data_IF_600444662427
#
_entry.id   IF_600444662427
#
_cell.length_a   1.000
_cell.length_b   1.000
_cell.length_c   1.000
_cell.angle_alpha   90.00
_cell.angle_beta   90.00
_cell.angle_gamma   90.00
#
_symmetry.space_group_name_H-M   'P 1'
#
loop_
_entity.id
_entity.type
_entity.pdbx_description
1 polymer ?
#
# COMPACT_ATOMS: atom_id res chain seq x y z
N UNK A 1 -62.83 -10.43 -19.18
CA UNK A 1 -61.65 -9.38 -19.55
C UNK A 1 -61.02 -9.36 -17.74
N UNK A 2 -61.05 -9.21 -16.56
CA UNK A 2 -60.12 -8.75 -15.56
C UNK A 2 -59.45 -10.14 -15.20
N UNK A 3 -59.42 -11.03 -15.54
CA UNK A 3 -59.08 -12.58 -15.23
C UNK A 3 -57.63 -12.42 -15.92
N UNK A 4 -56.90 -12.02 -17.20
CA UNK A 4 -56.06 -11.40 -18.17
C UNK A 4 -55.12 -10.74 -17.24
N UNK A 5 -56.07 -9.78 -16.51
CA UNK A 5 -55.09 -8.51 -15.71
C UNK A 5 -54.47 -9.26 -14.67
N UNK A 6 -54.74 -9.91 -13.99
CA UNK A 6 -54.53 -10.71 -13.04
C UNK A 6 -53.17 -11.91 -13.43
N UNK A 7 -53.08 -12.58 -14.44
CA UNK A 7 -52.15 -13.31 -14.93
C UNK A 7 -51.46 -12.08 -15.48
N UNK A 8 -50.97 -11.44 -16.14
CA UNK A 8 -50.38 -10.21 -16.79
C UNK A 8 -49.12 -10.01 -15.25
N UNK A 9 -49.97 -9.76 -13.91
CA UNK A 9 -49.61 -9.49 -12.97
C UNK A 9 -48.52 -10.08 -12.04
N UNK A 10 -49.04 -11.45 -12.33
CA UNK A 10 -48.12 -12.60 -11.70
C UNK A 10 -46.84 -12.76 -12.46
N UNK A 11 -46.72 -12.82 -14.21
CA UNK A 11 -45.62 -12.41 -15.07
C UNK A 11 -44.70 -11.53 -14.38
N UNK A 12 -45.07 -10.19 -14.87
CA UNK A 12 -44.31 -9.13 -14.15
C UNK A 12 -43.64 -9.50 -12.75
N UNK A 13 -43.84 -10.09 -11.79
CA UNK A 13 -43.78 -10.31 -10.48
C UNK A 13 -42.66 -11.33 -10.94
N UNK A 14 -42.82 -12.16 -11.75
CA UNK A 14 -41.73 -13.49 -11.81
C UNK A 14 -40.72 -12.82 -12.62
N UNK A 15 -41.15 -11.99 -13.56
CA UNK A 15 -39.65 -11.51 -14.21
C UNK A 15 -38.57 -10.41 -13.27
N UNK A 16 -39.33 -9.87 -12.47
CA UNK A 16 -38.54 -8.87 -11.46
C UNK A 16 -37.95 -9.64 -10.34
N UNK A 17 -38.41 -10.66 -10.01
CA UNK A 17 -37.78 -11.92 -8.99
C UNK A 17 -37.12 -12.43 -10.06
N UNK A 18 -36.92 -12.88 -11.39
CA UNK A 18 -36.01 -13.15 -11.72
C UNK A 18 -34.79 -12.60 -12.18
N UNK A 19 -35.11 -11.19 -12.26
CA UNK A 19 -34.04 -10.24 -12.70
C UNK A 19 -32.99 -10.21 -11.11
N UNK A 20 -33.84 -9.82 -10.41
CA UNK A 20 -33.03 -9.82 -8.31
C UNK A 20 -32.68 -10.88 -8.23
N UNK A 21 -33.00 -12.46 -9.10
CA UNK A 21 -32.10 -13.87 -8.88
C UNK A 21 -30.83 -13.99 -9.83
N UNK A 22 -30.71 -13.35 -11.15
CA UNK A 22 -29.96 -12.72 -12.41
C UNK A 22 -28.40 -11.99 -11.13
N UNK A 23 -29.21 -11.11 -10.84
CA UNK A 23 -28.57 -10.33 -9.96
C UNK A 23 -27.92 -10.74 -9.00
N UNK A 24 -28.11 -11.29 -7.94
CA UNK A 24 -27.71 -12.33 -7.12
C UNK A 24 -26.69 -13.63 -7.78
N UNK A 25 -27.32 -13.94 -8.50
CA UNK A 25 -25.88 -15.33 -9.13
C UNK A 25 -24.75 -14.47 -9.81
N UNK A 26 -24.89 -13.43 -10.74
CA UNK A 26 -23.71 -12.26 -11.27
C UNK A 26 -22.89 -11.88 -10.41
N UNK A 27 -23.98 -11.56 -9.00
CA UNK A 27 -22.90 -11.05 -7.67
C UNK A 27 -21.71 -12.10 -7.38
N UNK A 28 -21.92 -13.28 -7.59
CA UNK A 28 -21.39 -15.00 -7.20
C UNK A 28 -20.62 -15.36 -8.08
N UNK A 29 -21.10 -15.37 -9.76
CA UNK A 29 -20.33 -15.47 -10.55
C UNK A 29 -19.17 -14.42 -10.58
N UNK A 30 -19.20 -13.06 -10.39
CA UNK A 30 -18.26 -11.87 -10.13
C UNK A 30 -17.34 -12.44 -8.92
N UNK A 31 -17.89 -12.83 -7.95
CA UNK A 31 -16.97 -13.81 -6.54
C UNK A 31 -16.43 -14.61 -7.04
N UNK A 32 -16.39 -15.37 -7.92
CA UNK A 32 -15.76 -17.12 -7.90
C UNK A 32 -14.84 -16.95 -9.45
N UNK A 33 -15.20 -16.30 -10.81
CA UNK A 33 -14.76 -16.05 -12.08
C UNK A 33 -12.95 -15.53 -11.34
N UNK A 34 -12.51 -15.00 -10.29
CA UNK A 34 -11.29 -14.30 -9.78
C UNK A 34 -10.72 -15.63 -9.17
N UNK A 35 -11.23 -17.20 -9.29
CA UNK A 35 -10.42 -17.90 -8.71
C UNK A 35 -9.62 -19.04 -9.95
N UNK A 36 -9.97 -18.82 -10.95
CA UNK A 36 -9.16 -18.98 -12.15
C UNK A 36 -7.64 -18.69 -12.03
N UNK A 37 -7.28 -17.68 -11.46
CA UNK A 37 -5.52 -17.32 -11.28
C UNK A 37 -5.64 -17.56 -9.35
N UNK A 38 -4.33 -18.19 -9.53
CA UNK A 38 -3.94 -18.13 -7.84
C UNK A 38 -3.50 -16.97 -7.54
N UNK A 39 -4.45 -16.55 -6.87
CA UNK A 39 -4.46 -15.47 -5.50
C UNK A 39 -4.67 -15.94 -4.08
N UNK A 40 -3.98 -16.23 -3.15
CA UNK A 40 -4.61 -16.80 -2.07
C UNK A 40 -4.87 -16.55 -1.72
N UNK A 41 -5.68 -17.03 -0.53
CA UNK A 41 -7.21 -16.45 0.27
C UNK A 41 -6.49 -15.50 1.44
N UNK A 42 -7.03 -14.45 0.87
CA UNK A 42 -5.78 -13.24 1.34
C UNK A 42 -6.52 -12.85 2.04
N UNK A 43 -5.78 -13.40 3.20
CA UNK A 43 -6.02 -12.91 5.09
C UNK A 43 -6.04 -11.72 5.24
N UNK A 44 -7.78 -11.05 5.56
CA UNK A 44 -8.31 -10.08 4.82
C UNK A 44 -6.67 -8.34 5.12
N UNK A 45 -6.13 -8.61 4.23
CA UNK A 45 -5.11 -7.61 4.74
C UNK A 45 -5.53 -5.73 4.71
N UNK A 46 -5.06 -5.26 5.96
CA UNK A 46 -5.64 -4.07 5.87
C UNK A 46 -5.32 -3.09 4.65
N UNK A 47 -6.26 -3.06 3.54
CA UNK A 47 -5.59 -2.29 1.74
C UNK A 47 -5.12 -0.93 2.67
N UNK A 48 -4.06 -0.33 2.90
CA UNK A 48 -3.46 0.77 3.26
C UNK A 48 -2.53 1.17 1.80
N UNK A 49 -2.36 2.77 1.81
CA UNK A 49 -2.07 3.95 0.98
C UNK A 49 -0.61 4.08 1.85
N UNK A 50 0.77 3.16 1.17
CA UNK A 50 1.74 3.89 1.17
C UNK A 50 1.84 5.10 0.58
N UNK A 51 1.78 6.25 1.30
CA UNK A 51 1.53 7.73 1.10
C UNK A 51 3.12 7.83 0.20
N UNK A 52 4.37 7.71 0.92
CA UNK A 52 5.67 7.98 0.19
C UNK A 52 5.55 7.11 -1.34
N UNK A 53 5.56 6.00 -1.77
CA UNK A 53 5.60 5.74 -2.35
C UNK A 53 4.54 5.82 -3.71
N UNK A 54 3.05 6.01 -3.15
CA UNK A 54 1.93 6.96 -3.86
C UNK A 54 2.70 8.16 -4.64
N UNK A 55 3.32 8.84 -3.65
CA UNK A 55 3.78 9.98 -4.17
C UNK A 55 4.90 10.27 -5.05
N UNK A 56 5.26 9.11 -4.86
CA UNK A 56 6.88 8.44 -5.53
C UNK A 56 6.96 8.39 -7.12
N UNK A 57 5.30 7.87 -7.19
CA UNK A 57 5.04 7.38 -8.33
C UNK A 57 4.00 8.66 -9.22
N UNK A 58 3.67 9.48 -8.22
CA UNK A 58 2.97 10.62 -8.55
C UNK A 58 4.30 12.01 -9.20
N UNK A 59 5.16 11.78 -8.58
CA UNK A 59 6.17 12.86 -8.62
C UNK A 59 6.88 12.18 -10.09
N UNK A 60 6.59 10.78 -10.48
CA UNK A 60 7.79 11.42 -11.87
C UNK A 60 6.18 11.27 -13.20
N UNK A 61 5.36 12.11 -12.91
CA UNK A 61 4.53 12.27 -13.74
C UNK A 61 4.85 13.21 -15.22
N UNK A 62 5.36 13.23 -16.16
CA UNK A 62 5.96 14.32 -16.86
C UNK A 62 5.42 15.83 -17.35
N UNK A 63 5.76 16.57 -17.45
CA UNK A 63 5.04 17.53 -17.39
C UNK A 63 5.12 17.88 -19.02
N UNK A 64 5.15 17.14 -20.15
CA UNK A 64 4.65 17.63 -21.31
C UNK A 64 3.68 17.93 -21.28
N UNK A 65 3.47 19.59 -22.19
CA UNK A 65 2.47 19.75 -22.71
C UNK A 65 1.82 19.26 -24.20
N UNK A 66 0.96 19.95 -25.16
CA UNK A 66 0.35 19.80 -25.94
C UNK A 66 1.24 19.43 -27.35
N UNK A 67 1.92 20.34 -26.87
CA UNK A 67 2.74 20.71 -28.85
C UNK A 67 4.44 19.76 -28.47
N UNK A 68 4.26 19.97 -27.33
CA UNK A 68 5.69 18.73 -26.93
C UNK A 68 5.70 17.47 -27.24
N UNK A 69 4.12 16.75 -27.43
CA UNK A 69 3.39 15.81 -27.53
C UNK A 69 3.52 15.58 -29.02
N UNK A 70 2.18 16.56 -29.96
CA UNK A 70 1.79 16.53 -31.58
C UNK A 70 3.42 16.70 -32.13
N UNK A 71 4.20 17.59 -31.79
CA UNK A 71 5.47 18.19 -32.47
C UNK A 71 6.30 17.10 -32.60
N UNK A 72 6.33 15.94 -31.64
CA UNK A 72 7.08 14.98 -31.80
C UNK A 72 7.21 14.37 -33.29
N UNK A 73 8.30 14.48 -34.28
CA UNK A 73 8.18 12.90 -35.41
C UNK A 73 8.33 12.07 -35.25
N UNK A 74 8.71 11.50 -34.11
CA UNK A 74 9.22 10.12 -33.80
C UNK A 74 7.24 9.53 -33.03
N UNK A 75 6.33 10.84 -32.94
CA UNK A 75 4.88 10.08 -32.99
C UNK A 75 4.08 10.38 -34.03
N UNK A 76 4.25 11.46 -34.39
CA UNK A 76 3.32 11.34 -35.89
C UNK A 76 3.72 10.80 -37.07
N UNK A 77 4.82 10.14 -37.09
CA UNK A 77 5.52 9.26 -37.83
C UNK A 77 4.83 7.87 -37.72
N UNK A 78 4.61 7.57 -36.56
CA UNK A 78 4.07 6.70 -36.18
C UNK A 78 2.39 5.69 -36.93
N UNK A 79 1.49 7.27 -36.26
CA UNK A 79 0.48 7.10 -36.79
C UNK A 79 -0.23 8.53 -35.89
N UNK A 80 -1.09 8.98 -37.47
CA UNK A 80 -1.83 9.91 -37.05
C UNK A 80 -2.46 10.33 -35.62
N UNK A 81 -3.00 9.10 -35.46
CA UNK A 81 -3.95 9.50 -34.06
C UNK A 81 -3.01 9.02 -32.85
N UNK A 82 -1.91 8.14 -32.95
CA UNK A 82 -1.12 7.62 -31.86
C UNK A 82 -0.56 9.02 -30.64
N UNK A 83 -0.16 10.26 -31.12
CA UNK A 83 -0.12 11.04 -30.21
C UNK A 83 -1.09 11.68 -29.70
N UNK A 84 -2.33 11.59 -30.22
CA UNK A 84 -3.89 11.81 -29.45
C UNK A 84 -3.28 10.74 -28.55
N UNK A 85 -3.47 9.73 -28.47
CA UNK A 85 -3.93 8.64 -27.39
C UNK A 85 -2.60 8.75 -26.09
N UNK A 86 -1.73 8.88 -26.68
CA UNK A 86 -0.23 9.87 -25.61
C UNK A 86 -1.27 10.95 -24.84
N UNK A 87 -1.26 12.01 -25.46
CA UNK A 87 -1.93 12.78 -24.93
C UNK A 87 -3.39 12.76 -23.86
N UNK A 88 -3.85 11.91 -24.74
CA UNK A 88 -5.26 11.72 -23.51
C UNK A 88 -4.78 11.34 -21.84
N UNK A 89 -3.69 10.01 -22.19
CA UNK A 89 -3.22 9.68 -20.81
C UNK A 89 -2.62 10.73 -20.16
N UNK A 90 -1.43 12.07 -20.97
CA UNK A 90 -0.64 12.40 -20.40
C UNK A 90 -1.59 13.67 -19.53
N UNK A 91 -3.10 14.31 -20.25
CA UNK A 91 -4.05 15.05 -19.87
C UNK A 91 -4.50 13.85 -18.34
N UNK A 92 -4.80 12.80 -18.38
CA UNK A 92 -5.31 12.18 -17.04
C UNK A 92 -4.46 12.28 -16.10
N UNK A 93 -3.11 11.90 -16.56
CA UNK A 93 -1.81 12.33 -15.14
C UNK A 93 -1.82 13.63 -14.80
N UNK A 94 -2.10 14.39 -15.64
CA UNK A 94 -2.24 15.61 -15.16
C UNK A 94 -3.23 16.23 -13.73
N UNK A 95 -4.55 15.32 -14.29
CA UNK A 95 -5.62 15.59 -13.58
C UNK A 95 -5.14 14.89 -12.08
N UNK A 96 -4.57 13.76 -11.86
CA UNK A 96 -4.52 12.59 -11.06
C UNK A 96 -4.09 12.89 -9.80
N UNK A 97 -3.27 13.86 -9.61
CA UNK A 97 -2.65 14.61 -7.99
C UNK A 97 -4.09 15.56 -7.42
N UNK A 98 -4.77 15.98 -8.65
CA UNK A 98 -5.93 16.59 -7.40
C UNK A 98 -6.98 15.42 -6.91
N UNK A 99 -7.03 14.17 -7.95
CA UNK A 99 -8.03 13.34 -7.61
C UNK A 99 -7.33 12.58 -6.49
N UNK A 100 -6.18 12.20 -6.16
CA UNK A 100 -5.20 11.79 -5.35
C UNK A 100 -5.64 12.40 -3.79
N UNK A 101 -5.27 13.92 -3.75
CA UNK A 101 -5.51 14.71 -2.55
C UNK A 101 -7.27 14.80 -2.18
N UNK A 102 -8.43 15.24 -3.07
CA UNK A 102 -9.14 14.94 -2.90
C UNK A 102 -9.92 13.17 -1.99
N UNK A 103 -9.19 12.51 -2.43
CA UNK A 103 -9.21 11.09 -2.24
C UNK A 103 -8.97 10.41 -0.78
N UNK A 104 -7.34 10.80 -0.69
CA UNK A 104 -6.67 10.71 0.92
C UNK A 104 -7.56 11.53 1.97
N UNK A 105 -8.08 13.11 1.60
CA UNK A 105 -8.47 13.70 2.07
C UNK A 105 -9.93 13.22 2.65
N UNK A 106 -10.82 12.88 1.82
CA UNK A 106 -12.01 12.30 1.84
C UNK A 106 -11.80 11.08 2.70
N UNK A 107 -11.35 9.97 2.45
CA UNK A 107 -11.01 8.93 3.65
C UNK A 107 -10.82 9.75 5.09
N UNK A 108 -9.87 10.27 5.14
CA UNK A 108 -9.63 10.88 6.04
C UNK A 108 -10.77 11.29 7.23
N UNK A 109 -11.28 12.34 6.07
CA UNK A 109 -12.41 12.67 6.64
C UNK A 109 -13.91 12.07 6.94
N UNK A 110 -13.52 10.71 6.34
CA UNK A 110 -14.14 9.17 6.60
C UNK A 110 -14.22 9.29 7.88
N UNK A 111 -13.12 8.73 8.39
CA UNK A 111 -12.54 8.11 9.54
C UNK A 111 -13.21 8.84 10.61
N UNK A 112 -12.70 10.16 11.22
CA UNK A 112 -13.69 11.26 11.92
C UNK A 112 -14.45 11.23 11.73
N UNK A 113 -15.76 10.96 10.70
CA UNK A 113 -17.06 10.96 10.74
C UNK A 113 -17.57 9.60 11.31
N UNK A 114 -17.23 8.46 11.11
CA UNK A 114 -17.27 7.01 11.21
C UNK A 114 -17.22 6.97 12.91
N UNK A 115 -15.67 7.64 13.39
CA UNK A 115 -15.22 7.11 15.18
C UNK A 115 -16.02 8.27 15.77
N UNK A 116 -17.25 9.41 15.28
CA UNK A 116 -17.87 10.28 16.32
C UNK A 116 -19.24 9.75 16.37
N UNK A 117 -19.97 8.89 15.11
CA UNK A 117 -20.77 8.13 15.08
C UNK A 117 -21.12 6.73 15.46
N UNK A 118 -19.87 6.28 16.02
CA UNK A 118 -19.52 5.08 16.14
C UNK A 118 -19.50 4.96 18.02
N UNK A 119 -18.99 6.14 18.27
CA UNK A 119 -18.83 6.48 19.62
C UNK A 119 -20.35 6.95 19.97
N UNK A 120 -20.70 7.91 19.45
CA UNK A 120 -22.22 7.95 19.58
C UNK A 120 -23.12 6.85 19.77
N UNK A 121 -23.12 6.40 19.13
CA UNK A 121 -23.80 4.72 18.87
C UNK A 121 -23.52 4.00 20.34
N UNK A 122 -21.98 3.82 20.73
CA UNK A 122 -21.60 3.03 22.07
C UNK A 122 -22.26 4.18 23.25
N UNK A 123 -21.69 5.03 23.08
CA UNK A 123 -22.09 6.19 24.77
C UNK A 123 -24.05 5.64 24.86
N UNK A 124 -24.87 5.41 23.49
CA UNK A 124 -26.41 5.47 23.62
C UNK A 124 -26.78 3.69 23.76
N UNK A 125 -25.81 2.89 23.91
CA UNK A 125 -25.94 1.32 23.78
C UNK A 125 -27.15 0.97 24.70
N UNK A 126 -26.66 0.32 26.16
CA UNK A 126 -27.44 0.00 27.15
C UNK A 126 -28.98 1.00 27.76
N UNK A 127 -28.63 2.41 27.29
CA UNK A 127 -29.75 3.05 27.56
C UNK A 127 -30.66 2.86 26.16
N UNK A 128 -30.53 2.88 25.31
CA UNK A 128 -31.33 2.12 23.84
C UNK A 128 -31.64 1.14 24.28
N UNK A 129 -31.39 0.02 24.75
CA UNK A 129 -31.53 -1.19 24.84
C UNK A 129 -32.66 -1.12 26.03
N UNK A 130 -32.53 -0.31 27.11
CA UNK A 130 -33.26 -0.48 28.18
C UNK A 130 -34.53 -0.28 28.36
N UNK A 131 -34.60 0.89 27.25
CA UNK A 131 -35.78 1.55 26.60
C UNK A 131 -36.62 1.09 25.60
N UNK A 132 -35.55 0.36 24.68
CA UNK A 132 -36.61 -0.86 24.36
C UNK A 132 -36.97 -1.68 24.25
N UNK A 133 -36.57 -2.41 25.33
CA UNK A 133 -37.30 -3.67 26.37
C UNK A 133 -38.47 -3.81 26.76
N UNK A 134 -38.38 -2.08 27.20
CA UNK A 134 -39.39 -1.72 28.09
C UNK A 134 -40.69 -1.27 27.67
N UNK A 135 -40.49 -1.17 26.47
CA UNK A 135 -41.41 -0.49 25.53
C UNK A 135 -42.53 -1.67 24.34
N UNK A 136 -41.61 -2.75 24.42
CA UNK A 136 -41.70 -3.76 23.81
C UNK A 136 -42.45 -4.34 25.34
N UNK A 137 -42.44 -4.83 26.59
CA UNK A 137 -42.92 -5.62 27.44
C UNK A 137 -44.28 -4.60 27.60
N UNK A 138 -44.22 -3.43 28.06
CA UNK A 138 -45.32 -2.11 27.86
C UNK A 138 -46.28 -2.67 26.72
N UNK A 139 -46.19 -3.29 25.24
CA UNK A 139 -46.17 -3.65 24.17
C UNK A 139 -47.65 -4.87 24.00
N UNK A 140 -46.62 -5.69 24.73
CA UNK A 140 -46.99 -6.85 25.02
C UNK A 140 -48.15 -7.25 26.67
N UNK A 141 -48.22 -6.16 27.57
CA UNK A 141 -49.30 -5.91 28.16
C UNK A 141 -50.66 -4.91 27.67
N UNK A 142 -50.00 -4.16 26.92
CA UNK A 142 -51.15 -3.00 26.50
C UNK A 142 -51.84 -3.44 25.38
N UNK A 143 -51.56 -4.32 24.76
CA UNK A 143 -52.13 -4.99 22.91
C UNK A 143 -52.13 -6.61 23.39
N UNK A 144 -53.34 -7.15 22.09
CA UNK A 144 -53.04 -8.22 21.43
C UNK A 144 -53.11 -7.97 20.35
N UNK A 145 -52.81 -9.44 19.46
CA UNK A 145 -52.65 -9.97 18.38
C UNK A 145 -53.93 -10.41 17.57
N UNK A 146 -54.76 -9.92 17.01
CA UNK A 146 -56.04 -10.13 16.28
C UNK A 146 -55.91 -10.29 15.01
N UNK A 147 -55.96 -11.55 14.50
CA UNK A 147 -56.11 -11.50 12.79
C UNK A 147 -54.30 -11.14 12.12
N UNK A 148 -53.80 -11.49 13.05
CA UNK A 148 -52.21 -10.73 12.26
C UNK A 148 -51.83 -9.37 12.53
N UNK A 149 -52.95 -8.43 13.15
CA UNK A 149 -52.52 -6.96 13.52
C UNK A 149 -52.59 -6.84 15.26
N UNK A 150 -51.60 -6.06 15.51
CA UNK A 150 -51.40 -5.43 16.65
C UNK A 150 -52.53 -4.49 17.20
N UNK A 151 -53.53 -5.11 18.16
CA UNK A 151 -54.53 -4.14 18.63
C UNK A 151 -54.97 -3.50 20.17
N UNK A 152 -54.90 -2.43 20.46
CA UNK A 152 -55.08 -2.06 21.53
C UNK A 152 -56.01 -2.67 22.47
N UNK A 153 -55.36 -3.25 24.12
CA UNK A 153 -56.53 -3.52 24.79
C UNK A 153 -57.31 -2.33 25.30
N UNK A 154 -58.81 -2.38 25.35
CA UNK A 154 -58.89 -1.36 25.93
C UNK A 154 -58.83 -1.37 27.89
N UNK A 155 -58.69 -0.58 28.70
CA UNK A 155 -57.91 -0.49 29.93
C UNK A 155 -58.48 -1.32 30.67
N UNK A 156 -60.25 -1.59 30.97
CA UNK A 156 -59.98 -3.08 31.79
C UNK A 156 -59.94 -4.17 31.64
N UNK A 157 -59.43 -4.67 30.29
CA UNK A 157 -58.88 -5.68 29.85
C UNK A 157 -57.33 -5.84 30.00
N UNK A 158 -56.71 -5.00 30.47
CA UNK A 158 -55.20 -5.17 30.81
C UNK A 158 -54.49 -6.22 32.24
N UNK A 159 -53.57 -6.22 31.86
CA UNK A 159 -53.63 -6.50 33.83
C UNK A 159 -52.67 -5.15 34.32
N UNK A 160 -53.59 -5.38 35.38
CA UNK A 160 -53.20 -4.15 36.05
C UNK A 160 -51.92 -4.74 36.82
N UNK A 161 -52.07 -5.81 37.39
CA UNK A 161 -50.89 -5.72 38.68
C UNK A 161 -49.34 -5.73 37.58
N UNK A 162 -49.56 -6.16 36.18
CA UNK A 162 -48.27 -6.20 35.46
C UNK A 162 -47.61 -4.54 35.20
N UNK A 163 -48.91 -3.99 34.52
CA UNK A 163 -49.10 -2.88 34.21
C UNK A 163 -48.48 -2.04 35.43
N UNK A 164 -48.77 -1.81 36.70
CA UNK A 164 -48.55 -1.27 37.90
C UNK A 164 -47.25 -1.26 38.50
N UNK A 165 -46.45 -2.87 37.60
CA UNK A 165 -45.10 -2.75 37.53
C UNK A 165 -44.28 -2.07 36.50
N UNK A 166 -44.63 -1.92 35.33
CA UNK A 166 -44.26 -1.34 34.18
C UNK A 166 -44.43 -0.23 34.05
N UNK A 167 -45.20 0.51 35.20
CA UNK A 167 -45.12 2.10 35.01
C UNK A 167 -43.90 2.70 35.84
N UNK A 168 -43.47 1.39 37.18
CA UNK A 168 -43.02 1.95 38.45
C UNK A 168 -41.47 1.57 37.43
N UNK A 169 -41.31 0.68 36.65
CA UNK A 169 -39.94 0.41 35.21
C UNK A 169 -40.05 1.64 34.85
N UNK A 170 -40.74 2.25 34.01
CA UNK A 170 -40.44 3.38 33.18
C UNK A 170 -40.31 4.14 34.06
N UNK A 171 -40.33 5.05 35.02
CA UNK A 171 -40.06 5.90 35.82
C UNK A 171 -38.28 5.36 35.98
N UNK A 172 -38.00 4.25 36.54
CA UNK A 172 -36.60 4.43 36.80
C UNK A 172 -35.62 4.24 35.55
N UNK A 173 -36.06 3.69 34.27
CA UNK A 173 -35.30 3.42 33.12
C UNK A 173 -35.54 4.99 32.83
N UNK A 174 -36.27 5.95 32.60
CA UNK A 174 -36.51 7.09 32.20
C UNK A 174 -35.22 8.05 33.07
N UNK A 175 -35.79 7.80 34.64
CA UNK A 175 -34.42 8.50 35.14
C UNK A 175 -33.26 8.18 34.57
N UNK A 176 -32.51 6.48 35.17
CA UNK A 176 -31.83 5.93 34.37
C UNK A 176 -31.00 6.85 33.52
N UNK A 177 -31.75 7.11 32.17
CA UNK A 177 -31.46 7.02 30.36
C UNK A 177 -31.22 8.82 30.54
N UNK A 178 -32.25 9.64 31.26
CA UNK A 178 -31.98 11.12 30.92
C UNK A 178 -31.05 11.19 30.11
N UNK A 179 -29.86 11.54 30.42
CA UNK A 179 -28.83 11.96 30.00
C UNK A 179 -27.97 11.29 29.02
N UNK A 180 -28.69 9.80 28.59
CA UNK A 180 -28.18 9.40 27.04
C UNK A 180 -29.37 9.76 25.89
N UNK A 181 -30.16 10.63 26.24
CA UNK A 181 -31.21 10.93 24.99
C UNK A 181 -30.72 11.62 23.97
N UNK A 182 -30.39 11.30 22.40
CA UNK A 182 -29.76 11.87 21.41
C UNK A 182 -30.28 13.66 21.40
N UNK A 183 -29.19 14.12 22.09
CA UNK A 183 -29.15 15.58 22.29
C UNK A 183 -28.42 16.29 20.42
N UNK A 184 -28.60 17.61 20.69
CA UNK A 184 -28.19 18.28 19.15
C UNK A 184 -26.82 18.10 19.05
N UNK A 185 -26.22 18.01 19.88
CA UNK A 185 -24.58 17.42 19.13
C UNK A 185 -24.55 16.25 18.27
N UNK A 186 -25.61 15.21 18.87
CA UNK A 186 -25.87 13.92 18.06
C UNK A 186 -26.10 14.04 16.51
N UNK A 187 -27.26 14.97 16.81
CA UNK A 187 -28.22 15.20 14.75
C UNK A 187 -26.94 15.94 14.34
N UNK A 188 -26.17 17.11 15.19
CA UNK A 188 -25.55 17.63 14.21
C UNK A 188 -24.04 16.77 13.59
N UNK A 189 -23.83 15.72 14.39
CA UNK A 189 -22.62 14.69 13.77
C UNK A 189 -23.06 13.78 13.31
N UNK A 190 -24.59 13.57 12.94
CA UNK A 190 -25.26 12.88 11.71
C UNK A 190 -25.45 13.84 10.29
N UNK A 191 -25.78 14.72 10.73
CA UNK A 191 -25.85 16.19 9.49
C UNK A 191 -24.84 16.53 8.89
N UNK A 192 -23.08 16.08 9.66
CA UNK A 192 -21.91 16.21 9.04
C UNK A 192 -21.71 15.22 8.10
N UNK A 193 -22.04 13.90 8.66
CA UNK A 193 -21.95 12.59 7.76
C UNK A 193 -22.72 12.43 7.03
N UNK A 194 -23.98 13.05 7.15
CA UNK A 194 -25.09 13.07 5.91
C UNK A 194 -24.45 14.01 4.58
N UNK A 195 -23.87 15.34 5.26
CA UNK A 195 -23.06 16.14 4.08
C UNK A 195 -22.07 15.52 3.36
N UNK A 196 -20.96 15.44 4.16
CA UNK A 196 -19.68 14.67 4.10
C UNK A 196 -19.71 13.88 2.78
N UNK A 197 -20.70 12.92 3.02
CA UNK A 197 -20.91 11.88 1.97
C UNK A 197 -21.34 11.91 0.75
N UNK A 198 -22.23 12.95 0.70
CA UNK A 198 -22.94 13.35 -0.62
C UNK A 198 -21.38 14.18 -1.61
N UNK A 199 -20.17 14.51 -0.30
CA UNK A 199 -19.40 15.27 -1.08
C UNK A 199 -18.25 14.16 -1.29
N UNK A 200 -17.60 13.23 -0.45
CA UNK A 200 -17.21 12.13 -0.89
C UNK A 200 -17.98 11.09 -1.94
N UNK A 201 -19.03 11.01 -2.26
CA UNK A 201 -19.65 10.32 -3.45
C UNK A 201 -19.06 11.33 -4.52
N UNK A 202 -19.23 12.62 -4.79
CA UNK A 202 -18.83 13.36 -5.79
C UNK A 202 -17.44 12.84 -5.93
N UNK A 203 -16.65 13.33 -5.17
CA UNK A 203 -14.94 12.96 -5.20
C UNK A 203 -14.75 12.33 -5.55
N UNK A 204 -15.55 10.71 -5.11
CA UNK A 204 -14.96 9.20 -6.00
C UNK A 204 -15.61 9.30 -7.24
N UNK A 205 -16.90 9.66 -7.64
CA UNK A 205 -16.81 9.72 -9.00
C UNK A 205 -15.92 10.57 -9.98
N UNK A 206 -15.25 11.61 -9.16
CA UNK A 206 -13.93 11.90 -10.43
C UNK A 206 -12.52 10.97 -10.19
N UNK A 207 -12.69 10.51 -9.15
CA UNK A 207 -11.60 9.43 -9.12
C UNK A 207 -11.57 8.53 -10.20
N UNK A 208 -12.86 7.73 -10.19
CA UNK A 208 -13.07 6.97 -10.77
C UNK A 208 -13.26 7.11 -11.82
N UNK A 209 -13.64 7.98 -12.78
CA UNK A 209 -13.62 9.10 -14.00
C UNK A 209 -12.10 9.02 -14.66
N UNK A 210 -11.38 9.66 -13.57
CA UNK A 210 -9.87 10.06 -14.32
C UNK A 210 -9.36 8.18 -14.02
N UNK A 211 -9.51 7.56 -13.10
CA UNK A 211 -8.82 6.19 -13.42
C UNK A 211 -9.53 5.47 -14.71
N UNK A 212 -10.83 5.44 -14.97
CA UNK A 212 -11.30 5.14 -16.03
C UNK A 212 -10.85 5.74 -17.76
N UNK A 213 -10.33 7.15 -17.37
CA UNK A 213 -9.64 7.91 -18.58
C UNK A 213 -7.95 7.45 -18.91
N UNK A 214 -7.40 7.06 -17.89
CA UNK A 214 -6.34 5.95 -17.69
C UNK A 214 -6.05 4.85 -18.20
N UNK A 215 -6.93 3.70 -17.64
CA UNK A 215 -7.73 2.72 -18.63
C UNK A 215 -7.60 2.61 -20.21
N UNK A 216 -8.53 3.58 -20.42
CA UNK A 216 -8.94 3.57 -21.69
C UNK A 216 -7.93 4.02 -22.63
N UNK A 217 -7.30 5.21 -22.20
CA UNK A 217 -5.82 5.79 -22.70
C UNK A 217 -4.54 4.57 -22.45
N UNK A 218 -4.81 4.13 -21.81
CA UNK A 218 -3.94 3.09 -21.68
C UNK A 218 -4.08 1.79 -22.55
N UNK A 219 -5.24 1.52 -22.40
CA UNK A 219 -5.67 0.06 -23.43
C UNK A 219 -5.56 0.61 -25.28
N UNK A 220 -5.26 1.87 -25.47
CA UNK A 220 -5.02 2.56 -26.66
C UNK A 220 -3.77 2.17 -26.99
N UNK A 221 -2.79 1.75 -26.28
CA UNK A 221 -1.44 2.18 -26.42
C UNK A 221 -1.05 0.61 -27.15
N UNK A 222 -1.81 -0.54 -26.35
CA UNK A 222 -1.93 -1.90 -26.30
C UNK A 222 -2.14 -2.12 -28.17
N UNK A 223 -3.85 -1.65 -27.96
CA UNK A 223 -4.71 -1.80 -29.18
C UNK A 223 -4.04 -1.22 -30.73
N UNK A 224 -3.10 0.03 -30.73
CA UNK A 224 -2.66 0.26 -31.67
C UNK A 224 -1.60 -0.71 -32.90
N UNK A 225 -1.34 -1.82 -32.21
CA UNK A 225 -0.39 -2.47 -33.13
C UNK A 225 1.06 -1.87 -33.88
N UNK A 226 1.09 -0.55 -33.09
CA UNK A 226 2.10 0.34 -33.03
C UNK A 226 4.00 0.24 -32.57
N UNK A 227 4.62 -0.13 -32.84
CA UNK A 227 5.88 -0.58 -32.49
C UNK A 227 6.52 0.99 -31.84
N UNK A 228 5.65 1.66 -30.59
CA UNK A 228 6.41 2.93 -30.07
C UNK A 228 7.16 2.95 -28.58
N UNK A 229 7.93 1.40 -28.98
CA UNK A 229 8.67 1.14 -28.13
C UNK A 229 10.17 2.05 -28.15
N UNK A 230 10.40 2.24 -29.12
CA UNK A 230 11.44 3.45 -29.48
C UNK A 230 11.09 4.69 -29.12
N UNK A 231 9.76 5.23 -29.26
CA UNK A 231 9.59 6.50 -28.99
C UNK A 231 9.72 6.35 -27.10
N UNK A 232 10.52 7.39 -26.64
CA UNK A 232 11.07 7.49 -25.17
C UNK A 232 9.19 8.41 -24.37
N UNK A 233 9.19 9.28 -25.15
CA UNK A 233 7.43 10.11 -24.59
C UNK A 233 6.76 8.99 -24.37
N UNK A 234 6.24 7.81 -25.34
CA UNK A 234 5.31 7.30 -25.54
C UNK A 234 5.46 6.00 -24.14
N UNK A 235 6.63 5.71 -23.72
CA UNK A 235 7.07 4.76 -23.11
C UNK A 235 7.15 5.68 -21.46
N UNK A 236 7.47 6.45 -21.38
CA UNK A 236 7.29 7.27 -20.37
C UNK A 236 6.33 7.68 -19.88
N UNK A 237 5.45 8.26 -20.17
CA UNK A 237 3.95 8.48 -20.24
C UNK A 237 3.24 7.00 -20.03
N UNK A 238 3.51 5.61 -21.05
CA UNK A 238 2.36 4.62 -20.64
C UNK A 238 3.09 4.17 -18.79
N UNK A 239 3.95 4.12 -18.66
CA UNK A 239 4.52 3.89 -17.93
C UNK A 239 4.12 4.34 -16.58
N UNK A 240 4.35 5.82 -16.65
CA UNK A 240 4.06 6.30 -15.38
C UNK A 240 2.17 6.24 -15.33
N UNK A 241 1.16 6.32 -16.64
CA UNK A 241 0.06 5.86 -16.55
C UNK A 241 -0.20 4.58 -15.74
N UNK A 242 0.76 3.86 -15.59
CA UNK A 242 0.63 2.12 -14.84
C UNK A 242 0.57 2.63 -13.63
N UNK A 243 1.64 3.23 -13.71
CA UNK A 243 2.08 3.47 -11.98
C UNK A 243 0.92 4.00 -11.36
N UNK A 244 0.28 4.77 -11.78
CA UNK A 244 -0.46 5.81 -11.42
C UNK A 244 -1.84 5.71 -11.43
N UNK A 245 -2.18 5.05 -12.60
CA UNK A 245 -3.28 3.83 -12.61
C UNK A 245 -4.16 2.98 -11.56
N UNK A 246 -2.85 2.65 -10.81
CA UNK A 246 -2.94 1.18 -9.86
C UNK A 246 -3.23 2.30 -8.09
N UNK A 247 -1.89 3.00 -8.50
CA UNK A 247 -2.74 4.13 -7.23
C UNK A 247 -3.70 4.77 -6.87
N UNK A 248 -4.52 5.25 -8.05
CA UNK A 248 -5.48 5.87 -7.70
C UNK A 248 -6.88 4.76 -8.14
N UNK A 249 -6.58 3.14 -8.12
CA UNK A 249 -7.85 2.20 -8.08
C UNK A 249 -7.20 1.70 -6.24
N UNK A 250 -6.35 1.77 -5.83
CA UNK A 250 -6.39 1.30 -4.24
C UNK A 250 -7.05 2.81 -3.78
N UNK A 251 -6.98 4.09 -4.20
CA UNK A 251 -7.72 4.80 -3.44
C UNK A 251 -9.25 4.73 -3.54
N UNK A 252 -9.69 4.31 -5.04
CA UNK A 252 -11.16 3.98 -5.33
C UNK A 252 -11.46 2.57 -4.27
N UNK A 253 -10.99 2.08 -4.17
CA UNK A 253 -10.87 0.50 -3.02
C UNK A 253 -11.29 1.53 -1.76
N UNK A 254 -10.34 2.02 -1.77
CA UNK A 254 -10.70 2.52 -0.10
C UNK A 254 -12.13 3.80 0.32
N UNK A 255 -11.88 4.60 -0.66
CA UNK A 255 -13.27 5.13 -0.72
C UNK A 255 -14.41 4.39 -0.81
N UNK A 256 -14.42 3.11 -1.43
CA UNK A 256 -15.62 1.71 -1.37
C UNK A 256 -15.50 1.54 0.13
N UNK A 257 -14.50 1.26 0.34
CA UNK A 257 -13.99 0.60 2.05
C UNK A 257 -15.22 1.73 3.21
N UNK A 258 -14.31 2.77 3.36
CA UNK A 258 -15.08 3.84 4.04
C UNK A 258 -16.76 4.45 3.62
N UNK A 259 -17.15 4.25 2.13
CA UNK A 259 -18.18 4.35 1.89
C UNK A 259 -19.40 3.33 3.14
N UNK A 260 -19.11 2.29 2.62
CA UNK A 260 -20.04 1.35 2.91
C UNK A 260 -19.86 1.48 4.49
N UNK A 261 -18.36 1.50 5.29
CA UNK A 261 -18.54 1.63 6.81
C UNK A 261 -19.56 2.61 7.50
N UNK A 262 -19.85 3.53 6.96
CA UNK A 262 -20.04 5.28 6.84
C UNK A 262 -21.50 5.49 6.90
N UNK A 263 -21.46 4.36 5.78
CA UNK A 263 -23.45 3.73 5.71
C UNK A 263 -23.88 2.93 7.03
N UNK A 264 -23.14 1.91 7.41
CA UNK A 264 -23.96 1.47 8.64
C UNK A 264 -23.74 2.11 9.50
N UNK A 265 -22.49 2.54 10.10
CA UNK A 265 -22.33 3.80 10.98
C UNK A 265 -23.69 4.75 11.44
N UNK A 266 -23.58 5.65 10.37
CA UNK A 266 -24.99 6.56 10.15
C UNK A 266 -26.41 5.92 10.15
N UNK A 267 -26.75 4.52 9.52
CA UNK A 267 -27.79 3.42 9.00
C UNK A 267 -28.10 3.36 11.14
N UNK A 268 -27.31 3.17 12.13
CA UNK A 268 -27.63 2.30 13.33
C UNK A 268 -27.44 3.63 14.22
N UNK A 269 -26.63 4.94 14.04
CA UNK A 269 -27.23 5.97 14.62
C UNK A 269 -28.34 6.49 14.18
N UNK A 270 -29.00 6.68 13.47
CA UNK A 270 -30.09 6.78 13.05
C UNK A 270 -31.38 6.22 13.79
N UNK A 271 -31.33 4.43 13.41
CA UNK A 271 -31.64 3.67 13.88
C UNK A 271 -31.77 3.81 15.48
N UNK A 272 -30.97 4.51 16.40
CA UNK A 272 -31.08 4.72 17.66
C UNK A 272 -31.96 5.42 18.46
N UNK A 273 -31.87 6.66 17.24
CA UNK A 273 -32.90 8.04 17.37
C UNK A 273 -34.13 7.62 17.20
N UNK A 274 -34.32 6.73 16.00
CA UNK A 274 -35.88 6.40 15.98
C UNK A 274 -36.58 5.18 16.82
N UNK A 275 -35.66 5.12 17.74
CA UNK A 275 -35.79 3.61 18.49
C UNK A 275 -35.94 4.88 20.10
N UNK A 276 -35.89 5.62 20.11
CA UNK A 276 -36.10 6.76 21.23
C UNK A 276 -36.96 7.63 20.47
N UNK A 277 -37.66 7.70 19.70
CA UNK A 277 -38.66 8.20 19.12
C UNK A 277 -39.88 7.64 19.39
N UNK A 278 -40.20 6.22 18.53
CA UNK A 278 -40.77 5.02 19.21
C UNK A 278 -41.24 5.36 20.76
N UNK A 279 -40.09 5.14 21.54
CA UNK A 279 -40.31 5.18 23.05
C UNK A 279 -41.12 5.34 23.64
N UNK A 280 -40.26 7.22 23.24
CA UNK A 280 -41.37 8.23 23.79
C UNK A 280 -42.93 8.50 23.37
N UNK A 281 -43.03 8.23 22.33
CA UNK A 281 -44.75 7.68 21.72
C UNK A 281 -45.37 6.49 22.18
N UNK A 282 -44.74 5.42 22.59
CA UNK A 282 -45.14 4.51 23.27
C UNK A 282 -45.34 4.65 24.67
N UNK A 283 -44.43 5.52 25.46
CA UNK A 283 -44.46 5.52 27.17
C UNK A 283 -45.41 6.82 27.06
N UNK A 284 -45.84 7.85 26.28
CA UNK A 284 -46.83 9.00 26.22
C UNK A 284 -48.02 8.44 25.76
N UNK A 285 -48.10 7.25 25.29
CA UNK A 285 -49.58 6.34 25.36
C UNK A 285 -49.70 5.67 27.10
N UNK A 286 -48.79 4.97 27.59
CA UNK A 286 -48.95 4.63 28.91
C UNK A 286 -49.28 5.66 29.53
N UNK A 287 -49.03 7.22 29.91
CA UNK A 287 -49.31 8.17 30.69
C UNK A 287 -50.97 8.39 30.33
N UNK A 288 -51.05 8.04 28.56
CA UNK A 288 -52.70 8.49 28.86
C UNK A 288 -54.06 7.26 29.43
N UNK A 289 -53.46 6.06 29.79
CA UNK A 289 -54.10 5.12 30.16
C UNK A 289 -54.28 4.84 31.80
N UNK A 290 -55.12 6.39 32.30
CA UNK A 290 -55.63 6.59 33.45
C UNK A 290 -56.52 6.03 34.03
N UNK A 291 -57.15 4.83 33.28
CA UNK A 291 -58.30 3.69 33.87
C UNK A 291 -57.94 2.57 34.06
N UNK A 292 -56.69 2.73 33.10
CA UNK A 292 -55.85 1.14 33.66
C UNK A 292 -55.18 0.87 34.84
N UNK A 293 -55.39 1.80 35.72
CA UNK A 293 -54.18 1.98 37.30
C UNK A 293 -54.86 2.88 38.14
N UNK A 294 -54.76 2.61 39.22
CA UNK A 294 -54.87 3.61 40.37
C UNK A 294 -53.50 4.91 40.69
N UNK A 295 -52.56 3.81 40.14
CA UNK A 295 -51.20 4.64 40.24
C UNK A 295 -51.09 5.93 39.32
N UNK A 296 -52.23 7.53 39.04
CA UNK A 296 -52.55 8.59 38.37
C UNK A 296 -51.33 9.41 38.40
N UNK A 297 -50.36 9.71 39.58
CA UNK A 297 -49.38 10.23 40.04
C UNK A 297 -48.03 9.96 38.91
N UNK A 298 -47.56 8.40 39.18
CA UNK A 298 -46.70 7.74 38.27
C UNK A 298 -47.09 7.67 36.65
N UNK A 299 -48.36 7.85 36.33
CA UNK A 299 -48.84 8.12 34.98
C UNK A 299 -47.98 9.73 34.56
N UNK A 300 -48.84 10.32 35.53
CA UNK A 300 -48.42 11.64 35.60
C UNK A 300 -46.64 12.07 34.99
N UNK A 301 -45.87 11.38 36.01
CA UNK A 301 -44.20 11.17 36.30
C UNK A 301 -43.67 10.64 35.04
N UNK A 302 -44.44 10.02 34.60
CA UNK A 302 -44.00 9.49 33.27
C UNK A 302 -44.44 10.82 32.15
N UNK A 303 -45.48 11.01 31.89
CA UNK A 303 -45.80 12.31 30.87
C UNK A 303 -44.82 13.71 31.23
N UNK A 304 -44.55 14.27 32.48
CA UNK A 304 -43.44 15.36 32.92
C UNK A 304 -42.09 14.75 32.25
N UNK A 305 -41.82 13.60 32.71
CA UNK A 305 -40.24 13.12 32.16
C UNK A 305 -40.31 12.80 30.54
N UNK A 306 -41.30 12.74 29.78
CA UNK A 306 -41.08 12.28 28.32
C UNK A 306 -41.13 13.65 27.77
N UNK A 307 -41.95 14.34 28.26
CA UNK A 307 -42.54 15.88 27.72
C UNK A 307 -41.42 16.87 27.09
N UNK A 308 -40.43 17.05 27.44
CA UNK A 308 -39.79 18.37 27.24
C UNK A 308 -38.37 16.97 26.13
N UNK A 309 -38.01 15.92 26.78
CA UNK A 309 -37.11 15.36 25.98
C UNK A 309 -37.76 14.83 24.54
N UNK A 310 -39.23 14.44 24.41
CA UNK A 310 -39.75 13.83 23.40
C UNK A 310 -40.10 14.95 22.02
N UNK A 311 -40.17 16.35 23.03
CA UNK A 311 -40.62 17.79 22.33
C UNK A 311 -38.84 17.91 21.18
N UNK A 312 -37.85 17.82 21.83
CA UNK A 312 -36.49 18.15 21.77
C UNK A 312 -36.36 17.63 20.51
N UNK A 313 -36.61 15.79 20.83
CA UNK A 313 -36.02 15.36 20.18
C UNK A 313 -37.03 15.65 18.75
N UNK A 314 -38.09 15.66 18.85
CA UNK A 314 -39.10 15.76 17.80
C UNK A 314 -38.13 17.25 17.06
N UNK A 315 -37.95 18.47 17.50
CA UNK A 315 -37.69 19.52 17.61
C UNK A 315 -36.28 19.18 16.57
N UNK A 316 -35.34 18.63 16.42
CA UNK A 316 -33.66 18.44 16.40
C UNK A 316 -33.83 17.38 14.89
N UNK A 317 -35.13 16.58 15.35
CA UNK A 317 -35.21 15.82 13.87
C UNK A 317 -36.13 16.04 12.87
N UNK A 318 -37.17 16.81 12.69
CA UNK A 318 -38.02 17.18 12.14
C UNK A 318 -37.37 18.30 10.63
N UNK A 319 -37.15 17.78 9.89
CA UNK A 319 -36.49 18.62 8.74
C UNK A 319 -36.66 20.05 7.75
N UNK A 320 -38.51 19.81 8.44
CA UNK A 320 -39.81 20.86 8.21
C UNK A 320 -39.40 22.62 8.96
N UNK A 321 -38.72 21.68 10.56
CA UNK A 321 -38.48 22.99 11.39
C UNK A 321 -37.56 24.26 10.75
N UNK A 322 -37.93 25.55 10.81
CA UNK A 322 -36.25 26.66 10.59
C UNK A 322 -35.32 26.28 11.32
N UNK A 323 -35.25 26.13 12.26
CA UNK A 323 -33.85 26.03 13.37
C UNK A 323 -33.05 24.30 12.73
N UNK A 324 -34.16 23.74 12.61
CA UNK A 324 -33.15 22.18 11.98
C UNK A 324 -32.48 22.36 10.88
N UNK A 325 -33.55 23.14 9.57
CA UNK A 325 -33.08 23.60 8.36
C UNK A 325 -32.06 24.74 8.48
N UNK A 326 -31.93 25.57 9.51
CA UNK A 326 -31.22 26.57 9.38
C UNK A 326 -29.42 25.87 9.74
N UNK A 327 -29.76 24.93 11.01
CA UNK A 327 -28.27 23.68 11.33
C UNK A 327 -27.98 23.02 10.30
N UNK A 328 -28.79 22.37 9.30
CA UNK A 328 -28.72 21.77 8.21
C UNK A 328 -27.84 22.63 7.23
N UNK A 329 -28.26 23.60 7.02
CA UNK A 329 -28.07 24.45 5.76
C UNK A 329 -26.47 25.27 6.67
N UNK A 330 -26.23 25.17 7.83
CA UNK A 330 -25.13 25.82 8.80
C UNK A 330 -23.83 24.59 8.23
N UNK A 331 -24.02 23.19 8.55
CA UNK A 331 -23.38 22.35 8.32
C UNK A 331 -22.97 21.44 6.95
N UNK A 332 -23.79 22.10 6.16
CA UNK A 332 -23.47 21.53 4.37
C UNK A 332 -22.30 23.28 4.54
N UNK A 333 -22.55 23.95 4.65
CA UNK A 333 -21.71 24.91 4.91
C UNK A 333 -19.94 24.81 5.43
N UNK A 334 -19.76 24.65 6.72
CA UNK A 334 -19.14 24.18 7.20
C UNK A 334 -18.32 23.02 7.10
N UNK A 335 -19.07 21.54 6.65
CA UNK A 335 -18.39 20.51 5.88
C UNK A 335 -17.67 21.38 4.30
N UNK A 336 -18.58 21.79 4.06
CA UNK A 336 -17.91 22.09 2.47
C UNK A 336 -16.91 22.60 2.55
N UNK A 337 -17.12 23.80 3.58
CA UNK A 337 -15.21 24.53 3.96
C UNK A 337 -14.34 23.25 3.99
N UNK A 338 -14.52 22.93 5.22
CA UNK A 338 -13.41 22.13 6.06
C UNK A 338 -12.69 21.07 4.78
N UNK A 339 -13.72 20.09 3.62
CA UNK A 339 -13.00 19.47 2.84
C UNK A 339 -12.54 20.26 1.70
N UNK A 340 -12.93 21.13 1.29
CA UNK A 340 -12.22 22.02 0.24
C UNK A 340 -10.68 22.89 0.81
N UNK A 341 -10.66 23.14 2.16
CA UNK A 341 -9.42 24.15 2.97
C UNK A 341 -8.16 22.40 3.38
N UNK A 342 -8.65 21.40 3.94
CA UNK A 342 -7.86 19.82 3.91
C UNK A 342 -7.47 19.62 2.76
N UNK A 343 -8.52 19.45 1.06
CA UNK A 343 -7.58 19.20 0.19
C UNK A 343 -7.07 20.42 -0.55
N UNK A 344 -6.89 21.64 -0.34
CA UNK A 344 -6.22 22.53 -0.50
C UNK A 344 -4.43 22.25 0.06
N UNK A 345 -4.80 21.98 1.81
CA UNK A 345 -3.74 21.87 2.23
C UNK A 345 -2.80 20.36 2.15
N UNK A 346 -3.57 19.00 1.66
CA UNK A 346 -3.30 18.10 1.24
C UNK A 346 -2.11 18.67 -0.34
N UNK A 347 -2.98 19.13 -1.10
CA UNK A 347 -1.81 19.44 -1.93
C UNK A 347 -0.92 20.10 -1.97
N UNK A 348 -1.15 21.06 -1.11
CA UNK A 348 0.48 21.73 -0.98
C UNK A 348 1.25 21.02 -0.11
N UNK A 349 0.67 19.85 0.68
CA UNK A 349 2.08 19.05 1.23
C UNK A 349 2.37 17.65 0.10
N UNK A 350 1.50 17.19 -0.60
CA UNK A 350 2.15 16.37 -1.72
C UNK A 350 2.59 17.73 -2.23
N UNK A 351 2.72 18.38 -2.74
CA UNK A 351 3.99 19.47 -3.51
C UNK A 351 4.91 19.73 -2.66
N UNK A 352 5.06 19.75 -2.09
CA UNK A 352 6.30 19.96 -0.59
C UNK A 352 7.15 18.31 -0.53
N UNK A 353 6.07 17.15 -0.55
CA UNK A 353 6.80 15.90 -0.18
C UNK A 353 7.36 15.25 -1.42
N UNK A 354 6.35 15.89 -2.76
CA UNK A 354 6.98 15.31 -4.12
C UNK A 354 8.54 16.13 -4.05
N UNK A 355 9.22 17.34 -4.02
CA UNK A 355 10.17 17.87 -4.03
C UNK A 355 11.25 17.44 -2.61
N UNK A 356 10.86 16.85 -1.51
CA UNK A 356 11.69 16.43 -1.00
C UNK A 356 11.90 15.07 -1.69
N UNK A 357 11.14 13.97 -1.97
CA UNK A 357 10.87 12.61 -2.72
C UNK A 357 12.05 12.99 -4.13
N UNK A 358 11.93 13.93 -4.52
CA UNK A 358 12.76 14.00 -6.15
C UNK A 358 14.05 14.44 -5.67
N UNK A 359 14.45 15.09 -4.10
CA UNK A 359 15.83 15.74 -4.20
C UNK A 359 16.49 14.50 -3.72
N UNK A 360 15.72 13.50 -2.81
CA UNK A 360 16.25 12.39 -2.14
C UNK A 360 16.26 11.22 -3.14
N UNK A 361 15.44 10.81 -4.27
CA UNK A 361 16.37 10.48 -5.34
C UNK A 361 17.20 10.90 -6.15
N UNK A 362 17.71 12.02 -6.47
CA UNK A 362 18.51 12.97 -6.86
C UNK A 362 19.71 12.34 -6.19
N UNK A 363 19.80 12.59 -4.72
CA UNK A 363 20.87 12.52 -3.97
C UNK A 363 21.29 11.00 -4.32
N UNK A 364 20.33 10.18 -4.31
CA UNK A 364 20.84 8.67 -4.69
C UNK A 364 21.24 8.47 -5.48
N UNK A 365 20.47 8.88 -6.56
CA UNK A 365 21.42 8.61 -8.01
C UNK A 365 22.59 9.40 -8.39
N UNK A 366 23.04 10.69 -7.59
CA UNK A 366 24.61 11.17 -7.11
C UNK A 366 25.61 10.75 -6.31
N UNK A 367 24.75 10.14 -5.66
CA UNK A 367 25.91 8.66 -4.86
C UNK A 367 26.05 7.98 -5.51
N UNK A 368 25.16 6.96 -6.07
CA UNK A 368 25.21 5.99 -6.69
C UNK A 368 26.81 5.95 -8.37
N UNK A 369 26.25 7.26 -8.31
CA UNK A 369 26.98 7.57 -9.35
C UNK A 369 28.79 8.01 -8.97
N UNK A 370 28.89 8.44 -8.13
CA UNK A 370 29.89 8.42 -7.40
C UNK A 370 30.36 7.64 -6.46
N UNK A 371 29.99 6.30 -6.00
CA UNK A 371 30.38 4.98 -6.07
C UNK A 371 30.91 4.32 -7.33
N UNK A 372 30.58 4.41 -8.43
CA UNK A 372 30.79 3.49 -9.33
C UNK A 372 32.14 4.41 -10.32
N UNK A 373 32.29 5.60 -10.19
CA UNK A 373 33.30 6.46 -10.33
C UNK A 373 34.55 6.17 -9.53
N UNK A 374 34.48 5.39 -8.50
CA UNK A 374 35.41 5.62 -7.18
C UNK A 374 35.31 3.85 -7.30
N UNK A 375 34.69 3.19 -8.01
CA UNK A 375 35.11 1.77 -7.47
C UNK A 375 35.58 1.70 -9.26
N UNK A 376 35.39 2.44 -10.58
CA UNK A 376 36.09 2.44 -11.49
C UNK A 376 37.45 3.00 -11.42
N UNK A 377 37.92 4.05 -10.39
CA UNK A 377 39.16 4.48 -10.40
C UNK A 377 39.81 3.71 -9.50
N UNK A 378 39.19 2.95 -8.36
CA UNK A 378 40.04 1.96 -8.35
C UNK A 378 40.74 0.94 -9.08
N UNK A 379 39.59 0.18 -9.93
CA UNK A 379 40.16 -0.84 -10.76
C UNK A 379 41.04 -0.10 -11.62
N UNK A 380 40.83 0.92 -12.19
CA UNK A 380 41.74 1.33 -13.34
C UNK A 380 43.37 1.58 -11.95
N UNK A 381 43.47 2.13 -11.30
CA UNK A 381 44.93 1.98 -10.18
C UNK A 381 45.13 0.66 -10.18
N UNK A 382 44.28 -0.73 -9.74
CA UNK A 382 44.88 -2.11 -9.55
C UNK A 382 45.26 -2.46 -10.76
N UNK A 383 44.60 -1.84 -12.39
CA UNK A 383 45.12 -2.51 -13.55
C UNK A 383 46.57 -1.65 -13.69
N UNK A 384 46.95 -0.36 -13.25
CA UNK A 384 48.48 0.22 -13.35
C UNK A 384 49.37 -0.23 -12.40
N UNK A 385 48.66 -0.38 -10.95
CA UNK A 385 49.30 -1.10 -10.49
C UNK A 385 49.93 -2.69 -10.67
N UNK A 386 49.30 -3.15 -10.89
CA UNK A 386 49.42 -4.99 -12.00
C UNK A 386 50.18 -4.49 -12.92
N UNK A 387 50.12 -3.90 -13.75
CA UNK A 387 51.05 -3.46 -15.19
C UNK A 387 52.33 -3.02 -15.07
N UNK A 388 52.32 -2.27 -13.60
CA UNK A 388 53.70 -2.00 -13.11
C UNK A 388 54.72 -2.58 -12.15
N UNK A 389 54.17 -3.57 -11.93
CA UNK A 389 54.55 -4.71 -10.75
C UNK A 389 55.26 -6.00 -12.07
N UNK A 390 54.22 -6.22 -13.15
CA UNK A 390 54.43 -7.03 -14.28
C UNK A 390 55.91 -6.62 -14.79
N UNK A 391 55.84 -4.96 -15.05
CA UNK A 391 57.11 -4.86 -15.69
C UNK A 391 58.41 -4.40 -15.12
N UNK A 392 58.09 -4.33 -13.48
CA UNK A 392 59.37 -4.64 -12.71
C UNK A 392 59.52 -6.19 -13.01
N UNK A 393 58.51 -6.99 -12.71
CA UNK A 393 59.31 -8.06 -12.62
C UNK A 393 59.99 -8.56 -14.16
N UNK A 394 59.06 -8.21 -15.17
CA UNK A 394 60.04 -8.62 -15.93
C UNK A 394 61.44 -7.68 -16.31
N UNK A 395 61.55 -6.68 -16.13
CA UNK A 395 62.83 -5.58 -15.76
C UNK A 395 63.60 -6.67 -14.71
N UNK A 396 63.40 -7.12 -13.86
CA UNK A 396 64.09 -8.02 -13.01
C UNK A 396 65.05 -9.17 -13.37
N UNK A 397 63.80 -10.12 -14.09
CA UNK A 397 63.89 -11.63 -15.02
C UNK A 397 64.95 -10.83 -16.57
N UNK A 398 64.99 -9.78 -16.71
CA UNK A 398 65.82 -9.37 -18.07
C UNK A 398 67.11 -9.14 -17.40
N UNK A 399 67.51 -8.21 -16.43
CA UNK A 399 68.36 -8.19 -15.26
C UNK A 399 69.55 -9.62 -14.92
N UNK A 400 68.88 -10.30 -14.46
CA UNK A 400 68.59 -11.80 -14.34
C UNK A 400 69.72 -12.39 -15.27
N UNK A 401 69.10 -12.64 -16.64
CA UNK A 401 69.39 -12.96 -17.38
C UNK A 401 70.64 -12.56 -18.29
N UNK A 402 70.57 -11.24 -18.19
CA UNK A 402 71.63 -10.74 -18.98
C UNK A 402 72.97 -10.88 -17.90
N UNK A 403 72.76 -10.90 -16.52
CA UNK A 403 73.74 -11.18 -15.26
C UNK A 403 74.23 -12.88 -15.68
N UNK A 404 73.38 -13.91 -15.57
CA UNK A 404 73.81 -14.91 -15.94
C UNK A 404 74.61 -14.87 -16.92
N UNK A 405 74.08 -14.39 -18.36
CA UNK A 405 75.11 -14.31 -19.61
C UNK A 405 76.21 -14.15 -19.56
N UNK A 406 76.34 -12.22 -18.84
CA UNK A 406 77.53 -12.31 -18.61
C UNK A 406 78.40 -13.42 -17.33
N UNK A 407 77.73 -13.93 -16.77
CA UNK A 407 78.36 -15.22 -15.27
C UNK A 407 78.40 -16.07 -16.05
N UNK A 408 77.91 -16.94 -17.51
CA UNK A 408 78.52 -17.84 -18.42
C UNK A 408 79.45 -17.29 -19.42
N UNK A 409 79.53 -16.12 -19.77
CA UNK A 409 80.56 -15.50 -20.79
C UNK A 409 82.04 -15.33 -20.03
N UNK A 410 82.04 -15.25 -18.22
CA UNK A 410 82.92 -15.23 -18.04
C UNK A 410 83.87 -16.50 -17.57
N UNK A 411 82.68 -17.07 -16.92
CA UNK A 411 83.16 -18.80 -16.77
C UNK A 411 83.63 -19.58 -17.63
N UNK A 412 83.05 -19.02 -19.05
CA UNK A 412 83.50 -19.43 -20.31
C UNK A 412 84.72 -18.66 -20.64
N UNK A 413 85.30 -17.37 -20.30
CA UNK A 413 86.79 -17.10 -20.48
C UNK A 413 87.44 -17.88 -19.70
N UNK A 414 87.13 -17.65 -18.66
CA UNK A 414 87.92 -18.25 -17.12
C UNK A 414 88.33 -19.83 -17.81
N UNK A 415 87.10 -20.29 -18.51
CA UNK A 415 87.63 -22.39 -18.72
C UNK A 415 88.77 -21.84 -20.00
N UNK A 416 88.43 -21.19 -20.82
CA UNK A 416 89.12 -20.69 -22.27
C UNK A 416 90.59 -20.16 -21.92
N UNK A 417 90.72 -19.60 -20.87
CA UNK A 417 92.07 -19.03 -19.94
C UNK A 417 92.63 -20.18 -19.43
N UNK A 418 92.15 -20.81 -18.54
CA UNK A 418 92.33 -22.30 -18.02
C UNK A 418 92.79 -23.16 -18.70
N UNK A 419 92.17 -23.52 -19.73
CA UNK A 419 92.52 -24.01 -21.12
C UNK A 419 93.73 -23.78 -21.96
N UNK A 420 93.57 -22.60 -21.60
CA UNK A 420 94.89 -21.99 -22.71
C UNK A 420 96.55 -22.25 -21.81
N UNK A 421 96.30 -22.19 -20.22
CA UNK A 421 97.26 -22.10 -19.60
C UNK A 421 97.23 -23.67 -18.91
N UNK A 422 96.43 -24.18 -19.27
CA UNK A 422 96.55 -25.86 -19.41
C UNK A 422 97.10 -26.38 -21.01
N UNK A 423 97.01 -25.59 -22.12
CA UNK A 423 97.68 -25.75 -23.05
C UNK A 423 98.84 -25.44 -22.65
N UNK A 424 99.38 -24.04 -22.17
CA UNK A 424 100.60 -23.47 -21.79
C UNK A 424 101.52 -24.42 -20.83
N UNK A 425 100.63 -25.16 -19.67
CA UNK A 425 101.48 -25.83 -19.21
C UNK A 425 101.84 -27.16 -19.62
N UNK A 426 100.94 -27.55 -20.84
CA UNK A 426 100.89 -29.09 -21.10
C UNK A 426 102.19 -28.84 -22.11
N UNK A 427 102.36 -27.64 -22.76
CA UNK A 427 103.34 -27.39 -23.65
C UNK A 427 104.93 -26.65 -23.15
N UNK A 428 104.68 -26.24 -21.78
CA UNK A 428 105.70 -26.40 -21.51
C UNK A 428 106.05 -27.59 -20.10
N UNK A 429 105.07 -28.64 -20.73
CA UNK A 429 105.55 -29.79 -19.74
C UNK A 429 105.38 -30.40 -20.87
N UNK A 430 105.45 -30.35 -22.02
CA UNK A 430 105.80 -30.98 -23.18
C UNK A 430 106.92 -30.89 -23.95
N UNK A 431 107.16 -29.51 -23.57
CA UNK A 431 108.96 -29.09 -23.63
C UNK A 431 109.98 -29.42 -22.67
N UNK A 432 109.31 -29.29 -21.30
CA UNK A 432 110.11 -30.11 -19.97
C UNK A 432 110.32 -31.61 -20.42
N UNK A 433 109.49 -32.17 -20.82
CA UNK A 433 109.64 -33.77 -21.19
C UNK A 433 110.24 -33.95 -22.46
N UNK A 434 110.26 -33.04 -23.26
CA UNK A 434 111.09 -33.36 -24.57
C UNK A 434 112.48 -32.37 -24.04
N UNK A 435 112.55 -32.10 -22.85
CA UNK A 435 114.36 -31.96 -22.12
C UNK A 435 114.28 -33.25 -20.85
N UNK A 436 113.61 -33.88 -20.75
CA UNK A 436 113.08 -34.60 -19.63
C UNK A 436 112.64 -36.23 -20.25
N UNK A 437 112.13 -36.84 -21.16
CA UNK A 437 112.21 -38.06 -21.71
C UNK A 437 113.79 -38.72 -22.23
N UNK A 438 114.73 -37.71 -22.57
CA UNK A 438 116.02 -38.26 -22.72
C UNK A 438 116.88 -38.89 -21.50
N UNK A 439 116.12 -37.87 -20.31
CA UNK A 439 116.40 -38.05 -18.95
C UNK A 439 115.78 -39.18 -17.95
N UNK A 440 115.28 -40.92 -18.72
CA UNK A 440 115.70 -41.66 -18.09
C UNK A 440 113.91 -42.28 -17.14
N UNK A 441 113.36 -43.03 -18.13
CA UNK A 441 112.88 -44.50 -17.61
C UNK A 441 112.95 -45.12 -16.24
N UNK A 442 111.86 -45.48 -15.79
CA UNK A 442 111.36 -46.36 -15.24
C UNK A 442 110.81 -46.25 -13.69
N UNK A 443 109.70 -47.24 -13.60
CA UNK A 443 109.24 -47.81 -12.16
C UNK A 443 108.64 -46.62 -11.32
N UNK A 444 107.37 -46.88 -10.19
CA UNK A 444 106.22 -48.27 -10.01
C UNK A 444 105.96 -47.67 -8.98
N UNK A 445 104.46 -48.78 -8.60
CA UNK A 445 104.26 -48.61 -7.16
C UNK A 445 103.14 -48.09 -6.15
N UNK A 446 102.15 -48.03 -5.83
CA UNK A 446 101.35 -47.33 -4.84
C UNK A 446 100.20 -46.38 -5.54
N UNK A 447 99.28 -47.05 -5.38
CA UNK A 447 97.82 -47.53 -4.30
C UNK A 447 97.53 -46.29 -3.02
N UNK A 448 96.33 -46.06 -2.57
CA UNK A 448 95.20 -46.29 -1.72
C UNK A 448 93.91 -45.39 -2.18
N UNK A 449 93.02 -46.29 -1.62
CA UNK A 449 91.58 -45.70 -1.30
C UNK A 449 91.53 -45.62 0.18
N UNK A 450 90.47 -45.05 0.62
CA UNK A 450 89.02 -45.02 0.27
C UNK A 450 88.63 -43.32 0.27
N UNK A 451 86.93 -43.06 1.26
CA UNK A 451 85.82 -43.36 0.79
C UNK A 451 85.39 -42.02 0.36
N UNK A 452 83.66 -42.12 0.01
CA UNK A 452 82.48 -43.05 0.50
C UNK A 452 81.83 -42.53 1.97
N UNK A 453 80.95 -41.35 1.97
CA UNK A 453 80.05 -40.50 2.88
C UNK A 453 78.92 -39.61 2.50
N UNK A 454 77.69 -40.29 1.99
CA UNK A 454 76.46 -39.78 2.65
C UNK A 454 75.73 -38.72 1.63
N UNK A 455 74.40 -39.01 1.33
CA UNK A 455 73.25 -38.26 1.72
C UNK A 455 72.88 -38.09 2.89
N UNK A 456 71.31 -38.39 3.29
CA UNK A 456 69.96 -38.24 2.54
C UNK A 456 69.07 -37.23 2.97
N UNK A 457 67.68 -37.14 2.95
CA UNK A 457 67.00 -36.42 4.08
C UNK A 457 66.66 -34.63 4.01
N UNK A 458 65.47 -34.64 3.68
CA UNK A 458 64.46 -33.83 4.26
C UNK A 458 63.91 -33.20 2.87
N UNK A 459 62.36 -33.68 2.66
CA UNK A 459 61.21 -34.06 3.91
C UNK A 459 60.54 -32.62 4.82
N UNK A 460 59.66 -33.10 5.20
CA UNK A 460 58.49 -31.58 5.72
C UNK A 460 58.82 -30.79 4.86
N UNK A 461 57.68 -30.07 4.04
CA UNK A 461 56.12 -30.33 4.69
C UNK A 461 55.06 -31.06 3.63
N UNK A 462 54.40 -32.33 4.04
CA UNK A 462 53.23 -32.64 3.60
C UNK A 462 52.88 -32.45 4.55
N UNK A 463 50.80 -31.89 4.36
CA UNK A 463 49.85 -31.56 5.15
C UNK A 463 49.81 -30.43 5.37
N UNK A 464 48.68 -29.65 4.56
CA UNK A 464 48.25 -28.22 4.83
C UNK A 464 46.81 -28.66 3.48
N UNK A 465 46.08 -29.81 2.95
CA UNK A 465 45.05 -30.36 2.25
C UNK A 465 44.36 -30.91 2.97
N UNK A 466 42.82 -30.65 2.73
CA UNK A 466 41.55 -31.28 3.49
C UNK A 466 41.59 -30.66 5.23
N UNK A 467 40.39 -30.21 5.44
CA UNK A 467 39.80 -29.44 6.45
C UNK A 467 39.26 -28.42 6.32
N UNK A 468 38.17 -27.33 6.40
CA UNK A 468 36.95 -28.46 6.87
C UNK A 468 35.85 -28.16 5.68
N UNK A 469 34.78 -28.82 5.46
CA UNK A 469 33.32 -28.87 5.01
C UNK A 469 32.58 -29.61 5.55
N UNK A 470 31.98 -28.74 6.96
CA UNK A 470 30.91 -29.13 7.40
C UNK A 470 30.12 -28.41 8.42
N UNK A 471 29.08 -28.53 8.66
CA UNK A 471 28.03 -27.29 9.46
C UNK A 471 28.09 -26.25 10.03
N UNK A 472 27.20 -25.42 9.40
CA UNK A 472 26.09 -24.76 10.17
C UNK A 472 25.72 -24.11 9.05
#
# INVERSE_FOLDING_TARGET
>A
MTTMFVQLRHVVYLLVLLECCVCMVRATDDANQGKAGGVDAVTGEEVFIDREEALRRLSKIPNYDYDDIKNDGSLSDLYSEFWMAVWKVQLALKDANARFANGTTCISQWGDVIKANNKMVEDAEGATEKITNLTRDIGDVVTKKEGGKTVRLPAGNVDKSKFDGLVQEAIKVLEETKEKVPKEDAMKKLDEAEQARLMCTGIRREVDYTLESLKKGLEYYDNFGVNYSANKKAMEVKKVGEDVRDVLQNITHLLGKVTVQGRFSVGEAKKRIEAWRKAYADLELVGGMEEATEKKEELQKIKDKIEVPKKDLGYITDKTNATTAKRGNKTIKDVDKRIKDANADELQRMEVEKKRIAEDDRRRVEQERLEREMEERRRQEEERQGKAEAAAAEARRVKDEQERKKREEQAKKERDEQAKEEKAKRVAEEKARQVAEEAKKKKKDGSSSPELVHGPFLLIVLMCVLGSTAVC
#
